data_IF_006532077803
#
_entry.id   IF_006532077803
#
_cell.length_a   1.000
_cell.length_b   1.000
_cell.length_c   1.000
_cell.angle_alpha   90.00
_cell.angle_beta   90.00
_cell.angle_gamma   90.00
#
_symmetry.space_group_name_H-M   'P 1'
#
loop_
_entity.id
_entity.type
_entity.pdbx_description
1 polymer ?
#
# COMPACT_ATOMS: atom_id res chain seq x y z
N UNK A 1 15.02 -20.05 14.45
CA UNK A 1 14.30 -18.15 14.62
C UNK A 1 13.36 -17.92 12.79
N UNK A 2 12.53 -18.13 12.65
CA UNK A 2 12.01 -18.10 11.14
C UNK A 2 11.93 -16.64 10.99
N UNK A 3 12.63 -16.22 10.22
CA UNK A 3 13.68 -14.58 10.12
C UNK A 3 12.05 -13.97 8.65
N UNK A 4 12.24 -14.81 7.84
CA UNK A 4 11.45 -14.41 6.65
C UNK A 4 10.87 -15.67 6.45
N UNK A 5 9.34 -14.70 6.29
CA UNK A 5 7.93 -15.59 5.88
C UNK A 5 8.57 -16.56 4.55
N UNK A 6 9.25 -16.52 3.73
CA UNK A 6 9.52 -17.90 3.25
C UNK A 6 10.50 -19.01 4.11
N UNK A 7 11.02 -18.82 4.51
CA UNK A 7 10.99 -19.76 5.66
C UNK A 7 9.96 -20.09 6.77
N UNK A 8 9.03 -19.53 6.77
CA UNK A 8 7.74 -20.34 7.74
C UNK A 8 6.81 -20.65 6.76
N UNK A 9 6.95 -20.32 5.39
CA UNK A 9 6.04 -21.19 4.70
C UNK A 9 6.61 -22.93 4.51
N UNK A 10 8.18 -22.90 4.46
CA UNK A 10 9.15 -23.95 3.69
C UNK A 10 8.77 -25.35 4.92
N UNK A 11 8.47 -24.54 6.51
CA UNK A 11 8.69 -25.01 7.58
C UNK A 11 6.89 -26.37 7.59
N UNK A 12 6.07 -25.13 7.47
CA UNK A 12 4.41 -25.26 7.34
C UNK A 12 3.93 -25.76 6.71
N UNK A 13 4.15 -25.93 5.12
CA UNK A 13 3.98 -26.83 4.21
C UNK A 13 4.69 -27.26 3.13
N UNK A 14 4.20 -28.89 3.66
CA UNK A 14 4.64 -29.69 3.17
C UNK A 14 4.90 -29.97 1.40
N UNK A 15 3.69 -29.47 0.61
CA UNK A 15 3.14 -30.15 -0.79
C UNK A 15 4.07 -28.65 -1.45
N UNK A 16 4.57 -29.13 -3.10
CA UNK A 16 4.96 -27.52 -3.80
C UNK A 16 3.54 -26.80 -3.78
N UNK A 17 2.66 -27.26 -4.25
CA UNK A 17 1.22 -27.05 -4.60
C UNK A 17 1.18 -25.70 -3.86
N UNK A 18 1.11 -26.51 -1.87
CA UNK A 18 0.59 -25.22 -0.90
C UNK A 18 2.10 -24.10 -0.49
N UNK A 19 3.32 -24.46 -1.18
CA UNK A 19 4.11 -23.68 -1.07
C UNK A 19 4.36 -22.49 -2.14
N UNK A 20 3.35 -22.58 -3.22
CA UNK A 20 3.14 -21.78 -4.70
C UNK A 20 2.20 -21.20 -4.43
N UNK A 21 1.14 -21.56 -3.49
CA UNK A 21 -0.29 -21.03 -3.16
C UNK A 21 0.27 -19.78 -1.89
N UNK A 22 1.04 -20.27 -1.28
CA UNK A 22 1.45 -19.42 -0.44
C UNK A 22 2.26 -18.42 -0.52
N UNK A 23 2.94 -18.77 -1.54
CA UNK A 23 4.20 -17.55 -2.31
C UNK A 23 3.07 -16.41 -2.64
N UNK A 24 2.54 -17.17 -3.85
CA UNK A 24 1.37 -16.12 -4.71
C UNK A 24 0.49 -15.45 -3.45
N UNK A 25 0.01 -16.00 -2.32
CA UNK A 25 -1.00 -15.29 -1.16
C UNK A 25 -0.10 -14.08 -0.67
N UNK A 26 1.00 -14.28 -0.68
CA UNK A 26 2.22 -13.43 0.41
C UNK A 26 2.39 -11.96 -0.44
N UNK A 27 2.56 -12.43 -2.06
CA UNK A 27 3.10 -11.35 -2.89
C UNK A 27 1.72 -10.71 -3.16
N UNK A 28 0.75 -10.88 -3.12
CA UNK A 28 -0.51 -10.61 -3.54
C UNK A 28 -1.03 -9.74 -2.05
N UNK A 29 -0.98 -9.38 -1.19
CA UNK A 29 -1.30 -8.89 -0.20
C UNK A 29 -0.29 -8.06 0.44
N UNK A 30 0.95 -8.07 -0.24
CA UNK A 30 1.69 -7.62 0.21
C UNK A 30 2.69 -6.83 -0.28
N UNK A 31 3.17 -7.07 -2.08
CA UNK A 31 3.63 -6.96 -3.64
C UNK A 31 4.97 -6.69 -3.20
N UNK A 32 5.57 -8.04 -1.91
CA UNK A 32 6.99 -8.20 -2.25
C UNK A 32 7.26 -9.90 -2.10
N UNK A 33 8.16 -10.61 -2.16
CA UNK A 33 8.59 -11.39 -2.33
C UNK A 33 8.64 -11.88 -0.87
N UNK A 34 8.43 -13.82 -0.50
CA UNK A 34 8.19 -14.53 0.65
C UNK A 34 9.87 -14.05 1.51
N UNK A 35 10.50 -13.91 0.57
CA UNK A 35 12.26 -13.74 1.23
C UNK A 35 12.41 -12.82 1.84
N UNK A 36 11.70 -11.03 1.57
CA UNK A 36 12.13 -10.05 2.09
C UNK A 36 11.29 -9.57 3.03
N UNK A 37 9.71 -10.37 3.14
CA UNK A 37 9.38 -9.87 4.09
C UNK A 37 9.61 -10.78 5.95
N UNK A 38 9.53 -10.02 6.41
CA UNK A 38 9.15 -10.92 8.30
C UNK A 38 8.00 -11.44 8.22
N UNK A 39 8.49 -12.85 8.70
CA UNK A 39 7.44 -13.71 9.37
C UNK A 39 6.44 -12.91 10.14
N UNK A 40 6.94 -12.46 11.09
CA UNK A 40 5.60 -11.84 12.29
C UNK A 40 5.13 -10.38 11.98
N UNK A 41 5.87 -9.70 11.17
CA UNK A 41 4.86 -8.67 10.06
C UNK A 41 4.21 -8.84 9.81
N UNK A 42 4.35 -10.14 8.30
CA UNK A 42 2.94 -10.89 7.64
C UNK A 42 1.91 -11.27 8.29
N UNK A 43 2.56 -12.30 9.33
CA UNK A 43 0.96 -13.02 10.50
C UNK A 43 0.49 -11.59 11.42
N UNK A 44 1.18 -10.06 11.58
CA UNK A 44 0.08 -9.39 12.13
C UNK A 44 -0.66 -8.65 11.38
N UNK A 45 0.46 -8.60 9.93
CA UNK A 45 -0.61 -7.81 8.49
C UNK A 45 -2.00 -8.62 8.52
N UNK A 46 -2.19 -9.69 8.52
CA UNK A 46 -3.01 -10.61 7.70
C UNK A 46 -3.98 -10.29 9.30
N UNK A 47 -3.77 -10.70 10.25
CA UNK A 47 -4.35 -11.10 11.55
C UNK A 47 -5.14 -9.20 11.76
N UNK A 48 -4.42 -7.90 11.07
CA UNK A 48 -5.29 -6.72 11.43
C UNK A 48 -6.23 -6.61 10.25
N UNK A 49 -6.47 -7.59 9.55
CA UNK A 49 -7.29 -7.34 8.07
C UNK A 49 -8.06 -8.60 8.58
N UNK A 50 -8.55 -8.86 9.92
CA UNK A 50 -9.45 -10.20 10.10
C UNK A 50 -9.21 -11.28 9.72
N UNK A 51 -7.58 -11.49 9.32
CA UNK A 51 -7.19 -13.03 8.83
C UNK A 51 -7.76 -13.14 7.56
N UNK A 52 -7.04 -14.52 7.51
CA UNK A 52 -6.83 -15.46 6.34
C UNK A 52 -7.83 -15.13 5.10
N UNK A 53 -9.36 -15.70 5.55
CA UNK A 53 -10.51 -15.49 4.51
C UNK A 53 -11.04 -13.91 4.54
N UNK A 54 -10.83 -12.92 5.35
CA UNK A 54 -11.11 -11.78 5.26
C UNK A 54 -10.54 -11.22 4.46
N UNK A 55 -9.09 -11.36 4.15
CA UNK A 55 -8.29 -10.35 3.45
C UNK A 55 -7.80 -10.78 1.75
N UNK A 56 -8.46 -11.92 1.42
CA UNK A 56 -8.76 -12.64 0.29
C UNK A 56 -9.53 -12.77 -0.53
N UNK A 57 -10.97 -12.49 0.40
CA UNK A 57 -12.29 -12.72 -0.21
C UNK A 57 -13.03 -11.90 -1.15
N UNK A 58 -13.39 -11.74 -2.12
CA UNK A 58 -14.49 -11.05 -2.71
C UNK A 58 -15.60 -10.78 -1.84
N UNK A 59 -16.66 -11.40 -1.95
CA UNK A 59 -18.12 -11.88 -1.32
C UNK A 59 -17.67 -11.38 0.65
N UNK A 60 -17.85 -11.00 1.51
CA UNK A 60 -17.79 -10.44 2.24
C UNK A 60 -16.24 -10.66 2.70
N UNK A 61 -15.19 -9.41 1.88
CA UNK A 61 -13.80 -9.55 1.76
C UNK A 61 -13.31 -7.97 1.84
N UNK A 62 -12.26 -8.17 1.99
CA UNK A 62 -11.57 -7.07 1.45
C UNK A 62 -12.07 -6.32 0.12
N UNK A 63 -12.21 -7.23 -1.19
CA UNK A 63 -12.26 -7.02 -2.02
C UNK A 63 -14.03 -6.54 -2.80
N UNK A 64 -14.60 -6.62 -1.89
CA UNK A 64 -16.37 -6.81 -1.96
C UNK A 64 -17.03 -5.71 -2.57
N UNK A 65 -16.08 -4.48 -3.06
CA UNK A 65 -16.47 -3.07 -3.25
C UNK A 65 -16.06 -2.13 -3.89
N UNK A 66 -16.24 -1.34 -4.98
CA UNK A 66 -15.50 -0.14 -5.28
C UNK A 66 -16.79 1.20 -5.18
N UNK A 67 -15.82 2.19 -5.14
CA UNK A 67 -16.99 3.40 -5.32
C UNK A 67 -16.91 3.71 -6.82
N UNK A 68 -18.54 4.15 -7.18
CA UNK A 68 -18.85 4.40 -8.14
C UNK A 68 -18.47 6.18 -8.27
N UNK A 69 -17.35 5.84 -9.53
CA UNK A 69 -16.70 6.99 -10.11
C UNK A 69 -15.23 6.93 -9.34
N UNK A 70 -14.87 5.99 -8.87
CA UNK A 70 -13.31 6.02 -8.47
C UNK A 70 -13.45 6.36 -6.83
N UNK A 71 -12.46 5.92 -6.40
CA UNK A 71 -11.61 6.48 -4.80
C UNK A 71 -11.04 7.52 -4.80
N UNK A 72 -10.93 8.16 -5.89
CA UNK A 72 -9.92 9.38 -5.60
C UNK A 72 -10.88 10.26 -5.31
N UNK A 73 -12.36 10.35 -5.31
CA UNK A 73 -13.60 11.25 -4.73
C UNK A 73 -13.63 11.91 -3.29
N UNK A 74 -12.76 10.64 -2.42
CA UNK A 74 -12.69 10.70 -1.11
C UNK A 74 -12.03 11.85 -0.63
N UNK A 75 -10.70 11.91 -1.05
CA UNK A 75 -9.33 12.98 -1.51
C UNK A 75 -9.87 14.22 -1.83
N UNK A 76 -11.15 14.06 -3.15
CA UNK A 76 -10.78 15.50 -3.78
C UNK A 76 -12.10 16.21 -3.37
N UNK A 77 -13.34 15.32 -2.81
CA UNK A 77 -14.35 15.85 -1.84
C UNK A 77 -13.99 16.87 -0.58
N UNK A 78 -12.84 16.18 0.33
CA UNK A 78 -12.40 16.61 1.53
C UNK A 78 -11.51 18.20 1.23
N UNK A 79 -10.84 17.84 -0.13
CA UNK A 79 -10.52 19.14 -0.10
C UNK A 79 -11.27 20.29 -0.72
N UNK A 80 -12.35 20.18 -1.59
CA UNK A 80 -13.47 20.66 -1.99
C UNK A 80 -13.90 21.41 -0.42
N UNK A 81 -14.23 21.22 0.41
CA UNK A 81 -14.37 21.19 2.04
C UNK A 81 -13.52 22.34 2.30
N UNK A 82 -12.60 21.98 2.06
CA UNK A 82 -10.99 22.44 3.02
C UNK A 82 -10.64 23.95 1.76
N UNK A 83 -11.08 23.90 0.99
CA UNK A 83 -11.15 24.73 -0.45
C UNK A 83 -9.48 25.62 -0.39
N UNK A 84 -8.93 26.75 -0.02
CA UNK A 84 -7.99 27.25 -0.38
C UNK A 84 -6.75 26.68 1.10
N UNK A 85 -7.31 26.12 1.75
CA UNK A 85 -6.58 25.28 2.73
C UNK A 85 -5.34 24.41 2.11
N UNK A 86 -5.83 23.90 0.97
CA UNK A 86 -5.60 22.64 0.49
C UNK A 86 -3.82 23.19 -0.60
N UNK A 87 -2.83 22.74 0.03
CA UNK A 87 -2.08 23.84 -0.99
C UNK A 87 -0.87 22.53 -1.42
N UNK A 88 -1.35 22.48 -3.19
CA UNK A 88 -0.81 21.04 -4.46
C UNK A 88 0.45 21.82 -4.41
N UNK A 89 1.12 20.95 -4.98
CA UNK A 89 2.62 21.15 -5.31
C UNK A 89 3.74 21.64 -4.65
N UNK A 90 3.07 21.63 -2.97
CA UNK A 90 4.13 22.10 -1.73
C UNK A 90 4.82 20.96 -0.98
N UNK A 91 5.76 19.83 -2.12
CA UNK A 91 6.41 19.20 -0.95
C UNK A 91 7.26 19.72 -0.27
N UNK A 92 6.92 19.08 1.15
CA UNK A 92 7.88 19.67 2.35
C UNK A 92 9.20 19.25 2.22
N UNK A 93 9.89 19.82 2.72
CA UNK A 93 11.57 19.45 3.02
C UNK A 93 11.77 20.04 3.78
N UNK A 94 11.41 20.83 5.10
CA UNK A 94 12.36 21.30 6.34
C UNK A 94 10.97 20.88 7.24
N UNK A 95 11.45 20.57 8.62
CA UNK A 95 10.72 20.89 9.57
C UNK A 95 11.13 21.41 10.80
N UNK A 96 11.50 22.18 11.59
CA UNK A 96 12.00 23.04 12.49
C UNK A 96 10.64 23.21 13.84
N UNK A 97 11.24 22.58 14.92
CA UNK A 97 10.68 21.97 15.92
C UNK A 97 11.31 23.07 17.65
N UNK A 98 12.41 23.70 17.06
CA UNK A 98 13.56 24.69 17.97
C UNK A 98 13.10 25.88 19.03
N UNK A 99 11.71 26.56 17.75
CA UNK A 99 11.11 27.42 18.25
C UNK A 99 9.50 27.55 18.96
N UNK A 100 8.97 28.19 19.71
CA UNK A 100 8.02 28.46 19.98
C UNK A 100 6.57 27.53 18.81
N UNK A 101 6.46 27.85 17.72
CA UNK A 101 6.05 26.99 16.45
C UNK A 101 6.69 26.44 16.10
N UNK A 102 5.96 25.01 15.56
CA UNK A 102 6.93 24.32 14.34
C UNK A 102 6.95 25.28 12.74
N UNK A 103 8.27 25.29 11.99
CA UNK A 103 8.67 25.55 11.06
C UNK A 103 8.15 24.79 9.98
N UNK A 104 7.34 24.32 9.07
CA UNK A 104 7.46 23.64 7.69
C UNK A 104 7.94 24.84 6.32
N UNK A 105 8.69 24.44 6.10
CA UNK A 105 9.60 24.69 4.31
C UNK A 105 9.25 23.68 3.18
N UNK A 106 8.63 24.27 2.54
CA UNK A 106 8.48 23.61 1.47
C UNK A 106 9.55 24.03 0.37
N UNK A 107 9.69 22.94 -0.89
CA UNK A 107 10.79 22.92 -2.13
C UNK A 107 10.66 24.07 -2.47
N UNK A 108 9.28 25.20 -2.66
CA UNK A 108 9.30 26.40 -3.06
C UNK A 108 9.38 27.67 -2.38
N UNK A 109 10.21 27.35 -1.49
CA UNK A 109 10.54 28.18 -0.58
C UNK A 109 9.49 29.18 0.15
N UNK A 110 8.42 28.49 0.25
CA UNK A 110 7.40 28.81 1.07
C UNK A 110 7.17 28.43 2.82
N UNK A 111 7.25 29.12 3.74
CA UNK A 111 7.20 28.73 4.96
C UNK A 111 6.08 28.99 5.44
N UNK A 112 5.47 27.41 6.53
CA UNK A 112 3.96 27.46 7.16
C UNK A 112 4.55 27.47 8.50
N UNK A 113 4.11 28.17 9.26
CA UNK A 113 4.19 28.60 11.08
C UNK A 113 2.68 27.52 11.43
N UNK A 114 2.69 26.71 12.41
CA UNK A 114 1.94 26.16 13.39
C UNK A 114 2.23 25.08 14.81
N UNK A 115 1.35 25.16 15.21
CA UNK A 115 1.39 24.71 16.46
C UNK A 115 1.56 23.41 16.65
N UNK A 116 1.30 22.66 15.58
CA UNK A 116 1.59 20.92 15.36
C UNK A 116 1.90 20.99 14.28
N UNK A 117 2.53 19.35 13.82
CA UNK A 117 2.51 19.28 12.23
C UNK A 117 2.29 17.49 12.39
N UNK A 118 0.92 17.09 11.15
CA UNK A 118 0.78 15.76 11.12
C UNK A 118 1.27 15.23 9.74
N UNK A 119 2.88 14.20 10.26
CA UNK A 119 3.42 13.77 9.11
C UNK A 119 2.07 12.46 8.63
N UNK A 120 1.51 12.74 7.77
CA UNK A 120 0.51 11.73 7.29
C UNK A 120 1.02 11.16 5.87
N UNK A 121 2.55 11.10 5.39
CA UNK A 121 3.04 10.21 4.26
C UNK A 121 3.68 8.91 4.75
N UNK A 122 3.88 7.88 3.79
CA UNK A 122 4.72 6.87 4.08
C UNK A 122 6.16 7.10 5.19
N UNK A 123 6.23 6.14 6.30
CA UNK A 123 7.43 6.60 6.67
C UNK A 123 9.01 6.91 5.26
N UNK A 124 9.01 5.81 4.66
CA UNK A 124 9.85 5.91 4.05
C UNK A 124 10.42 7.33 3.06
N UNK A 125 8.80 8.27 2.30
CA UNK A 125 9.09 9.44 2.04
C UNK A 125 9.65 10.50 3.59
N UNK A 126 9.43 10.07 4.88
CA UNK A 126 9.99 11.09 5.72
C UNK A 126 11.61 11.51 5.50
N UNK A 127 12.43 10.65 4.98
CA UNK A 127 13.57 10.34 4.54
C UNK A 127 13.94 11.87 3.62
N UNK A 128 12.75 12.19 3.00
CA UNK A 128 13.27 13.92 1.96
C UNK A 128 12.95 14.72 2.59
N UNK A 129 12.38 14.63 4.43
CA UNK A 129 12.40 15.88 4.83
C UNK A 129 13.59 16.04 5.96
N UNK A 130 14.28 17.08 6.20
CA UNK A 130 15.54 17.55 6.66
C UNK A 130 14.44 17.94 8.29
N UNK A 131 14.95 17.23 9.23
CA UNK A 131 14.52 17.54 10.77
C UNK A 131 15.21 18.38 11.66
N UNK A 132 14.38 19.63 12.53
CA UNK A 132 15.12 20.25 13.39
C UNK A 132 14.88 20.50 14.41
N UNK A 133 15.24 20.13 15.19
CA UNK A 133 16.15 18.80 15.97
C UNK A 133 15.69 18.03 15.18
N UNK A 134 17.27 16.71 15.11
CA UNK A 134 16.91 15.52 14.65
C UNK A 134 16.12 14.69 14.96
N UNK A 135 15.72 13.77 14.20
CA UNK A 135 14.78 12.82 14.56
C UNK A 135 15.39 12.01 15.56
N UNK A 136 14.62 11.54 17.02
CA UNK A 136 15.23 10.25 17.69
C UNK A 136 15.61 9.09 16.77
N UNK A 137 17.11 8.61 17.45
CA UNK A 137 17.37 7.15 16.67
C UNK A 137 16.79 6.69 16.41
N UNK A 138 15.53 5.96 17.32
CA UNK A 138 14.79 4.66 16.65
C UNK A 138 14.20 4.99 15.41
N UNK A 139 13.21 6.66 15.29
CA UNK A 139 12.48 7.05 14.24
C UNK A 139 13.43 7.18 13.35
N UNK A 140 14.44 7.40 13.12
CA UNK A 140 15.95 8.15 12.25
C UNK A 140 16.55 6.15 11.67
N UNK A 141 16.42 5.48 12.38
CA UNK A 141 16.73 4.10 12.06
C UNK A 141 15.66 3.38 10.77
N UNK A 142 14.36 3.54 11.93
CA UNK A 142 12.81 2.73 11.10
C UNK A 142 12.75 3.35 9.76
N UNK A 143 12.46 4.65 9.75
CA UNK A 143 12.46 5.61 8.04
C UNK A 143 12.85 5.37 7.25
N UNK A 144 14.35 4.35 7.31
CA UNK A 144 15.43 4.04 5.97
C UNK A 144 14.95 2.38 6.31
N UNK A 145 14.33 1.67 7.25
CA UNK A 145 14.10 -0.11 7.13
C UNK A 145 12.71 -0.29 6.89
N UNK A 146 11.75 0.57 6.22
CA UNK A 146 10.60 -0.01 5.92
C UNK A 146 10.17 0.91 4.33
N UNK A 147 10.64 -0.31 3.39
CA UNK A 147 10.33 -0.27 1.83
C UNK A 147 8.80 -0.29 1.74
N UNK A 148 8.27 -0.02 0.46
CA UNK A 148 7.07 -0.21 -0.15
C UNK A 148 7.27 -1.29 -0.91
N UNK A 149 6.76 -2.14 -1.22
CA UNK A 149 6.54 -3.18 -2.00
C UNK A 149 5.86 -2.29 -3.75
N UNK A 150 6.43 -3.32 -4.48
CA UNK A 150 6.48 -3.27 -5.73
C UNK A 150 5.39 -3.65 -6.83
N UNK A 151 4.41 -2.73 -7.27
CA UNK A 151 3.11 -3.05 -8.18
C UNK A 151 2.80 -2.19 -9.02
N UNK A 152 2.22 -3.17 -10.19
CA UNK A 152 1.92 -2.37 -11.87
C UNK A 152 0.47 -2.75 -11.97
N UNK A 153 -0.05 -1.66 -11.76
CA UNK A 153 -1.76 -2.35 -11.99
C UNK A 153 -2.39 -2.33 -13.55
N UNK A 154 -2.44 -2.98 -13.61
CA UNK A 154 -2.81 -3.05 -15.60
C UNK A 154 -4.45 -2.99 -15.43
N UNK A 155 -4.94 -2.25 -16.44
CA UNK A 155 -6.49 -2.63 -16.52
C UNK A 155 -6.72 -2.51 -18.13
N UNK A 156 -7.25 -4.08 -18.96
CA UNK A 156 -7.41 -3.75 -20.09
C UNK A 156 -9.32 -4.01 -20.35
N UNK A 157 -9.19 -3.11 -21.51
CA UNK A 157 -11.00 -3.12 -21.63
C UNK A 157 -11.17 -3.49 -22.89
N UNK A 158 -12.05 -4.03 -23.05
CA UNK A 158 -12.90 -4.82 -23.69
C UNK A 158 -14.05 -4.24 -24.21
N UNK A 159 -14.60 -4.57 -25.33
CA UNK A 159 -16.21 -4.06 -25.71
C UNK A 159 -17.54 -4.42 -25.26
N UNK A 160 -16.81 -6.15 -24.70
CA UNK A 160 -17.97 -7.08 -24.14
C UNK A 160 -17.22 -7.72 -23.00
N UNK A 161 -17.82 -7.79 -21.98
CA UNK A 161 -17.36 -8.83 -20.60
C UNK A 161 -17.75 -10.34 -21.09
N UNK A 162 -16.92 -11.08 -22.23
CA UNK A 162 -17.13 -12.02 -23.01
C UNK A 162 -17.35 -13.33 -21.60
N UNK A 163 -15.97 -13.07 -20.65
CA UNK A 163 -16.10 -13.79 -19.82
C UNK A 163 -17.47 -14.12 -18.71
N UNK A 164 -18.24 -13.25 -18.63
CA UNK A 164 -19.48 -13.86 -18.48
C UNK A 164 -20.47 -14.73 -19.48
N UNK A 165 -20.53 -14.32 -20.69
CA UNK A 165 -21.15 -15.30 -21.41
C UNK A 165 -20.32 -16.78 -21.42
N UNK A 166 -19.02 -16.99 -20.72
CA UNK A 166 -18.43 -18.71 -19.87
C UNK A 166 -19.20 -19.02 -18.83
N UNK A 167 -20.26 -17.95 -17.70
CA UNK A 167 -20.30 -18.50 -16.52
C UNK A 167 -19.36 -17.81 -15.92
N UNK A 168 -18.08 -17.59 -16.41
CA UNK A 168 -17.21 -16.99 -15.18
C UNK A 168 -17.01 -15.40 -14.59
N UNK A 169 -16.46 -15.32 -13.36
CA UNK A 169 -16.64 -13.72 -12.71
C UNK A 169 -15.14 -14.03 -13.19
N UNK A 170 -14.90 -12.80 -13.88
CA UNK A 170 -12.96 -12.81 -14.43
C UNK A 170 -12.30 -12.34 -12.85
N UNK A 171 -11.86 -13.50 -12.12
CA UNK A 171 -10.59 -13.33 -11.33
C UNK A 171 -10.18 -14.49 -11.21
N UNK A 172 -9.08 -14.25 -11.52
CA UNK A 172 -7.82 -15.10 -11.81
C UNK A 172 -6.50 -14.74 -10.67
N UNK A 173 -6.08 -16.23 -10.23
CA UNK A 173 -5.19 -15.65 -9.12
C UNK A 173 -4.01 -16.51 -10.05
N UNK A 174 -2.55 -15.94 -11.13
CA UNK A 174 -1.44 -16.89 -11.57
C UNK A 174 -0.51 -16.48 -11.18
N UNK A 175 0.47 -17.42 -10.72
CA UNK A 175 2.31 -16.85 -10.50
C UNK A 175 2.55 -17.56 -12.04
N UNK A 176 2.94 -16.10 -12.88
CA UNK A 176 4.19 -16.42 -13.63
C UNK A 176 5.26 -16.77 -13.88
N UNK A 177 5.83 -16.93 -12.80
CA UNK A 177 7.56 -16.88 -12.22
C UNK A 177 7.76 -15.31 -12.40
N UNK A 178 9.30 -15.41 -12.84
CA UNK A 178 10.02 -14.37 -12.78
C UNK A 178 9.46 -12.69 -13.72
N UNK A 179 7.94 -12.87 -13.70
CA UNK A 179 7.61 -11.61 -14.32
C UNK A 179 6.39 -11.60 -13.17
N UNK A 180 6.16 -9.46 -12.72
CA UNK A 180 5.31 -8.71 -12.32
C UNK A 180 3.67 -9.59 -12.34
N UNK A 181 3.51 -9.82 -11.05
CA UNK A 181 2.49 -10.44 -10.60
C UNK A 181 1.12 -9.32 -11.39
N UNK A 182 0.46 -10.23 -12.26
CA UNK A 182 -0.86 -9.39 -12.76
C UNK A 182 -1.88 -10.04 -12.10
N UNK A 183 -2.45 -9.26 -11.40
CA UNK A 183 -4.30 -8.97 -10.89
C UNK A 183 -5.14 -8.12 -12.05
N UNK A 184 -4.94 -9.12 -12.83
CA UNK A 184 -5.84 -8.86 -14.25
C UNK A 184 -7.27 -8.47 -13.88
N UNK A 185 -7.83 -7.23 -13.38
CA UNK A 185 -9.20 -7.04 -13.21
C UNK A 185 -10.13 -6.31 -14.37
N UNK A 186 -10.53 -7.10 -15.00
CA UNK A 186 -11.34 -6.70 -15.98
C UNK A 186 -12.72 -5.93 -15.53
N UNK A 187 -12.14 -4.47 -15.94
CA UNK A 187 -13.03 -3.66 -15.88
C UNK A 187 -14.45 -3.54 -17.06
N UNK A 188 -15.94 -3.79 -16.70
CA UNK A 188 -16.25 -3.22 -17.66
C UNK A 188 -16.48 -1.83 -18.08
N UNK A 189 -16.49 -0.88 -19.46
CA UNK A 189 -17.17 -0.01 -19.81
C UNK A 189 -18.48 -0.01 -19.21
N UNK A 190 -18.51 0.97 -18.33
CA UNK A 190 -19.64 2.00 -17.91
C UNK A 190 -21.37 1.16 -17.93
N UNK A 191 -22.36 0.54 -17.20
CA UNK A 191 -23.20 1.06 -17.52
C UNK A 191 -24.15 1.66 -16.18
#
# INVERSE_FOLDING_TARGET
MLCCICQFCSHFFLSRSSKDLATLFVNLCVTAETHEVSALWFLWYVKQCGGTTRIISTTSGGQERKFVGGSGQVSERIMDLLGDRVKLERPVTHIDQTGEHVLVETLNHEVYEAKYVISAVPPALSMKIHFNPPLPMMRNQLITRVPLGSVIKCIVYYEEPFWRKKGESFSLAEDPGNLVQSHVFACNCFS
#
